data_IF_380123557397
#
_entry.id   IF_380123557397
#
_cell.length_a   1.000
_cell.length_b   1.000
_cell.length_c   1.000
_cell.angle_alpha   90.00
_cell.angle_beta   90.00
_cell.angle_gamma   90.00
#
_symmetry.space_group_name_H-M   'P 1'
#
loop_
_entity.id
_entity.type
_entity.pdbx_description
1 polymer ?
#
# COMPACT_ATOMS: atom_id res chain seq x y z
N UNK A 1 20.14 2.15 -38.42
CA UNK A 1 19.91 1.65 -39.60
C UNK A 1 19.75 1.05 -41.04
N UNK A 2 19.43 0.01 -41.33
CA UNK A 2 19.80 -0.68 -42.26
C UNK A 2 20.20 0.01 -43.91
N UNK A 3 21.08 0.37 -44.40
CA UNK A 3 21.12 0.43 -45.57
C UNK A 3 21.27 -0.15 -47.17
N UNK A 4 20.21 0.09 -47.73
CA UNK A 4 19.51 -1.08 -48.80
C UNK A 4 20.92 -1.29 -49.65
N UNK A 5 21.44 0.25 -50.13
CA UNK A 5 22.40 -0.43 -51.03
C UNK A 5 24.12 0.15 -51.25
N UNK A 6 24.00 -0.39 -49.25
CA UNK A 6 25.50 0.21 -49.00
C UNK A 6 26.68 -1.25 -49.68
N UNK A 7 27.88 -0.37 -50.57
CA UNK A 7 28.63 -1.16 -51.22
C UNK A 7 29.49 -1.73 -50.21
N UNK A 8 29.71 -1.69 -49.16
CA UNK A 8 30.70 -2.15 -47.93
C UNK A 8 30.17 -3.50 -47.28
N UNK A 9 29.03 -3.93 -47.16
CA UNK A 9 28.34 -4.84 -46.32
C UNK A 9 27.18 -5.22 -46.44
N UNK A 10 26.59 -6.75 -47.06
CA UNK A 10 25.57 -7.17 -47.63
C UNK A 10 24.22 -6.85 -46.42
N UNK A 11 22.75 -6.99 -47.27
CA UNK A 11 22.30 -7.07 -46.25
C UNK A 11 21.61 -8.20 -45.29
N UNK A 12 22.64 -9.37 -45.66
CA UNK A 12 22.73 -10.30 -44.75
C UNK A 12 23.82 -10.22 -43.73
N UNK A 13 24.72 -9.75 -43.75
CA UNK A 13 25.51 -9.22 -43.16
C UNK A 13 25.67 -7.89 -41.72
N UNK A 14 24.86 -7.40 -42.65
CA UNK A 14 23.96 -5.87 -42.03
C UNK A 14 22.71 -6.85 -40.93
N UNK A 15 21.62 -7.51 -41.02
CA UNK A 15 20.90 -8.34 -40.31
C UNK A 15 21.36 -9.24 -39.48
N UNK A 16 22.73 -9.56 -39.54
CA UNK A 16 23.09 -10.39 -38.54
C UNK A 16 24.19 -9.56 -37.29
N UNK A 17 24.48 -8.70 -37.90
CA UNK A 17 25.01 -7.60 -36.99
C UNK A 17 24.13 -6.69 -36.29
N UNK A 18 22.81 -6.61 -36.08
CA UNK A 18 21.78 -5.40 -36.26
C UNK A 18 20.93 -6.80 -35.66
N UNK A 19 20.79 -8.13 -35.28
CA UNK A 19 20.07 -9.65 -34.65
C UNK A 19 18.60 -9.12 -35.19
N UNK A 20 18.66 -8.94 -36.41
CA UNK A 20 17.64 -8.95 -36.92
C UNK A 20 17.23 -9.80 -38.29
N UNK A 21 15.70 -10.64 -37.81
CA UNK A 21 15.35 -11.55 -39.21
C UNK A 21 15.82 -11.26 -40.24
N UNK A 22 16.19 -11.44 -41.60
CA UNK A 22 16.49 -11.05 -42.38
C UNK A 22 14.60 -11.00 -43.87
N UNK A 23 14.33 -11.98 -42.90
CA UNK A 23 12.39 -12.18 -44.00
C UNK A 23 11.81 -10.50 -43.27
N UNK A 24 11.88 -10.42 -42.13
CA UNK A 24 11.05 -9.00 -41.50
C UNK A 24 11.39 -8.16 -42.27
N UNK A 25 12.67 -7.49 -43.06
CA UNK A 25 12.77 -6.38 -44.19
C UNK A 25 11.74 -6.38 -45.47
N UNK A 26 11.38 -7.47 -46.09
CA UNK A 26 10.59 -7.81 -46.76
C UNK A 26 9.04 -7.47 -46.78
N UNK A 27 8.92 -7.64 -44.97
CA UNK A 27 7.14 -7.99 -44.92
C UNK A 27 6.56 -6.82 -44.82
N UNK A 28 5.53 -7.12 -45.63
CA UNK A 28 4.66 -5.50 -46.35
C UNK A 28 3.40 -5.91 -45.08
N UNK A 29 2.81 -5.40 -44.72
CA UNK A 29 1.95 -5.59 -43.35
C UNK A 29 0.55 -5.61 -44.63
N UNK A 30 -0.17 -6.32 -44.64
CA UNK A 30 -1.41 -6.93 -45.91
C UNK A 30 -2.49 -5.58 -45.17
N UNK A 31 -3.36 -4.95 -45.71
CA UNK A 31 -4.40 -3.91 -45.58
C UNK A 31 -5.38 -4.45 -44.62
N UNK A 32 -6.09 -4.19 -43.24
CA UNK A 32 -7.31 -4.47 -42.96
C UNK A 32 -7.80 -4.66 -43.78
N UNK A 33 -8.81 -5.73 -43.93
CA UNK A 33 -9.88 -6.30 -44.31
C UNK A 33 -11.08 -5.20 -43.76
N UNK A 34 -11.82 -5.01 -44.96
CA UNK A 34 -13.30 -4.15 -44.40
C UNK A 34 -13.96 -4.79 -43.41
N UNK A 35 -14.05 -6.26 -43.35
CA UNK A 35 -14.70 -6.97 -42.17
C UNK A 35 -14.04 -6.60 -40.92
N UNK A 36 -13.01 -6.43 -41.05
CA UNK A 36 -11.84 -6.34 -39.64
C UNK A 36 -12.07 -4.76 -38.84
N UNK A 37 -12.21 -3.62 -39.80
CA UNK A 37 -12.18 -2.33 -39.60
C UNK A 37 -13.60 -2.28 -39.56
N UNK A 38 -14.58 -3.33 -40.18
CA UNK A 38 -16.22 -2.87 -39.45
C UNK A 38 -16.41 -3.81 -37.76
N UNK A 39 -15.57 -4.33 -37.47
CA UNK A 39 -15.23 -5.03 -36.30
C UNK A 39 -14.84 -4.08 -34.96
N UNK A 40 -13.36 -3.54 -35.87
CA UNK A 40 -12.70 -2.82 -34.60
C UNK A 40 -13.52 -1.79 -34.29
N UNK A 41 -14.33 -0.89 -35.54
CA UNK A 41 -15.12 0.32 -35.33
C UNK A 41 -16.20 -0.19 -34.18
N UNK A 42 -16.74 -0.92 -34.56
CA UNK A 42 -18.05 -1.38 -33.24
C UNK A 42 -17.47 -1.65 -31.84
N UNK A 43 -16.23 -2.24 -32.05
CA UNK A 43 -15.93 -2.90 -30.36
C UNK A 43 -15.18 -1.13 -29.84
N UNK A 44 -14.76 -0.18 -30.95
CA UNK A 44 -14.26 0.98 -30.03
C UNK A 44 -16.06 1.78 -29.53
N UNK A 45 -16.73 1.81 -30.52
CA UNK A 45 -18.17 2.48 -30.28
C UNK A 45 -19.14 1.53 -28.71
N UNK A 46 -18.52 0.39 -28.42
CA UNK A 46 -19.15 -0.47 -27.44
C UNK A 46 -18.64 0.15 -26.11
N UNK A 47 -17.13 0.40 -26.52
CA UNK A 47 -16.60 0.21 -25.23
C UNK A 47 -16.36 1.75 -24.84
N UNK A 48 -16.44 2.43 -25.84
CA UNK A 48 -16.83 4.27 -25.42
C UNK A 48 -18.05 4.33 -24.58
N UNK A 49 -19.03 3.53 -25.14
CA UNK A 49 -20.41 3.69 -24.35
C UNK A 49 -20.30 3.21 -22.83
N UNK A 50 -19.42 1.82 -22.80
CA UNK A 50 -18.85 1.49 -21.53
C UNK A 50 -17.89 1.17 -21.49
N UNK A 51 -16.63 1.42 -20.54
CA UNK A 51 -15.60 1.47 -20.81
C UNK A 51 -14.93 0.01 -19.59
N UNK A 52 -15.99 -0.39 -18.98
CA UNK A 52 -16.24 -1.12 -18.11
C UNK A 52 -16.24 -2.84 -18.52
N UNK A 53 -16.47 -2.68 -20.02
CA UNK A 53 -17.04 -3.77 -20.50
C UNK A 53 -15.57 -4.44 -20.98
N UNK A 54 -15.43 -6.08 -20.94
CA UNK A 54 -14.28 -6.66 -21.06
C UNK A 54 -14.65 -7.24 -22.21
N UNK A 55 -13.34 -7.94 -22.93
CA UNK A 55 -13.72 -8.77 -24.71
C UNK A 55 -14.85 -9.95 -24.14
N UNK A 56 -15.12 -10.78 -23.28
CA UNK A 56 -16.13 -11.15 -23.30
C UNK A 56 -17.35 -10.71 -23.46
N UNK A 57 -18.02 -9.75 -22.60
CA UNK A 57 -18.94 -8.93 -22.98
C UNK A 57 -19.35 -8.30 -24.13
N UNK A 58 -18.20 -7.64 -24.82
CA UNK A 58 -18.19 -7.07 -25.97
C UNK A 58 -18.60 -8.31 -27.29
N UNK A 59 -17.63 -9.43 -27.22
CA UNK A 59 -17.59 -10.13 -27.53
C UNK A 59 -19.30 -11.13 -27.76
N UNK A 60 -19.80 -10.95 -26.55
CA UNK A 60 -21.36 -11.23 -26.47
C UNK A 60 -22.11 -10.56 -27.08
N UNK A 61 -21.74 -8.80 -27.38
CA UNK A 61 -23.10 -8.19 -27.88
C UNK A 61 -22.75 -8.28 -29.50
N UNK A 62 -21.78 -8.60 -30.06
CA UNK A 62 -20.86 -8.77 -31.44
C UNK A 62 -21.82 -9.80 -31.98
N UNK A 63 -21.93 -11.07 -31.13
CA UNK A 63 -22.27 -11.87 -31.52
C UNK A 63 -24.12 -11.63 -31.64
N UNK A 64 -24.20 -11.12 -30.41
CA UNK A 64 -25.77 -10.81 -30.72
C UNK A 64 -25.92 -9.95 -31.81
N UNK A 65 -25.65 -9.22 -32.59
CA UNK A 65 -25.46 -8.46 -33.47
C UNK A 65 -25.30 -9.03 -34.94
N UNK A 66 -25.12 -10.41 -34.80
CA UNK A 66 -24.39 -11.17 -36.13
C UNK A 66 -23.03 -11.46 -36.49
N UNK A 67 -22.37 -10.57 -35.62
CA UNK A 67 -21.10 -11.11 -35.76
C UNK A 67 -20.16 -12.86 -35.74
N UNK A 68 -19.41 -13.21 -36.87
CA UNK A 68 -18.97 -14.09 -36.16
C UNK A 68 -17.52 -13.82 -35.55
N UNK A 69 -17.70 -14.21 -34.20
CA UNK A 69 -16.50 -13.51 -33.46
C UNK A 69 -16.10 -14.24 -32.25
N UNK A 70 -14.53 -14.79 -31.59
CA UNK A 70 -14.15 -15.34 -30.59
C UNK A 70 -14.08 -14.78 -29.76
N UNK A 71 -14.18 -14.54 -28.32
CA UNK A 71 -13.48 -13.68 -27.05
C UNK A 71 -12.18 -13.58 -26.99
N UNK A 72 -10.83 -14.29 -27.58
CA UNK A 72 -9.69 -14.21 -27.74
C UNK A 72 -10.03 -13.03 -29.07
N UNK A 73 -10.22 -13.37 -30.39
CA UNK A 73 -9.99 -12.22 -31.11
C UNK A 73 -10.31 -11.23 -30.75
N UNK A 74 -11.75 -10.92 -30.41
CA UNK A 74 -12.30 -9.67 -29.65
C UNK A 74 -11.25 -8.64 -28.57
N UNK A 75 -10.47 -9.47 -27.97
CA UNK A 75 -9.42 -9.29 -26.71
C UNK A 75 -8.09 -8.75 -27.26
N UNK A 76 -7.89 -9.23 -28.85
CA UNK A 76 -6.21 -9.48 -29.65
C UNK A 76 -6.75 -7.99 -30.30
N UNK A 77 -7.98 -7.57 -31.15
CA UNK A 77 -8.14 -6.47 -31.20
C UNK A 77 -8.67 -4.78 -30.46
N UNK A 78 -9.16 -5.44 -29.16
CA UNK A 78 -9.23 -4.48 -27.93
C UNK A 78 -7.57 -4.09 -27.55
N UNK A 79 -6.85 -5.17 -27.76
CA UNK A 79 -5.31 -4.89 -27.28
C UNK A 79 -4.64 -3.98 -28.52
N UNK A 80 -4.53 -4.05 -29.60
CA UNK A 80 -4.29 -3.74 -30.82
C UNK A 80 -4.99 -2.47 -31.17
N UNK A 81 -6.19 -2.33 -30.14
CA UNK A 81 -6.81 -0.76 -30.31
C UNK A 81 -6.29 0.03 -28.66
N UNK A 82 -5.37 -0.73 -28.24
CA UNK A 82 -4.89 0.27 -26.87
C UNK A 82 -6.14 -0.15 -25.91
N UNK A 83 -7.31 -0.32 -25.75
CA UNK A 83 -8.69 -0.80 -25.48
C UNK A 83 -8.35 -1.71 -23.71
N UNK A 84 -8.48 -1.25 -22.63
CA UNK A 84 -8.55 -2.07 -21.43
C UNK A 84 -9.82 -1.65 -20.72
N UNK A 85 -9.96 -2.66 -20.16
CA UNK A 85 -11.58 -2.82 -19.45
C UNK A 85 -10.80 -1.78 -18.05
N UNK A 86 -11.78 -0.66 -17.78
CA UNK A 86 -11.65 -0.47 -16.42
C UNK A 86 -12.53 -1.10 -15.57
N UNK A 87 -11.56 -2.08 -14.23
CA UNK A 87 -12.36 -2.17 -13.49
C UNK A 87 -11.13 -2.18 -12.31
N UNK A 88 -11.68 -2.24 -11.28
CA UNK A 88 -10.91 -1.98 -9.77
C UNK A 88 -9.73 -2.94 -10.11
N UNK A 89 -8.31 -2.23 -9.93
CA UNK A 89 -7.19 -2.74 -9.83
C UNK A 89 -6.80 -3.67 -8.67
N UNK A 90 -5.87 -4.95 -8.88
CA UNK A 90 -5.68 -5.67 -8.39
C UNK A 90 -5.65 -5.22 -6.08
N UNK A 91 -5.95 -5.69 -5.80
CA UNK A 91 -6.60 -5.28 -4.05
C UNK A 91 -5.12 -5.29 -3.49
N UNK A 92 -4.36 -4.10 -3.65
CA UNK A 92 -2.94 -4.28 -2.51
C UNK A 92 -2.52 -4.48 -1.05
N UNK A 93 -3.33 -4.89 -0.90
CA UNK A 93 -3.73 -5.04 0.73
C UNK A 93 -3.87 -7.06 0.46
N UNK A 94 -3.74 -7.56 -0.84
CA UNK A 94 -3.31 -9.03 -0.90
C UNK A 94 -2.40 -9.12 -0.78
N UNK A 95 -1.35 -10.06 0.11
CA UNK A 95 -0.50 -10.49 0.37
C UNK A 95 0.47 -10.98 -0.86
N UNK A 96 1.37 -10.71 -0.74
CA UNK A 96 2.26 -11.68 -1.72
C UNK A 96 2.97 -12.81 -1.61
N UNK A 97 3.25 -14.34 -1.80
CA UNK A 97 3.40 -15.19 -1.25
C UNK A 97 4.72 -15.29 -0.65
N UNK A 98 5.73 -14.17 -0.23
CA UNK A 98 6.92 -14.02 0.00
C UNK A 98 6.49 -13.37 1.29
N UNK A 99 5.78 -13.18 1.57
CA UNK A 99 5.86 -12.23 2.99
C UNK A 99 5.89 -13.27 4.39
N UNK A 100 7.47 -12.83 4.89
CA UNK A 100 7.30 -13.54 6.39
C UNK A 100 6.41 -13.07 7.56
N UNK A 101 5.86 -13.85 8.11
CA UNK A 101 4.96 -14.16 9.15
C UNK A 101 5.24 -14.57 10.16
N UNK A 102 5.44 -13.38 11.23
CA UNK A 102 6.13 -13.45 12.40
C UNK A 102 5.16 -14.18 13.35
N UNK A 103 5.62 -15.43 14.61
CA UNK A 103 4.60 -15.48 15.64
C UNK A 103 4.29 -14.39 16.36
N UNK A 104 2.65 -14.52 16.84
CA UNK A 104 2.81 -13.48 17.92
C UNK A 104 3.03 -14.23 19.65
N UNK A 105 3.64 -13.10 19.88
CA UNK A 105 5.13 -13.80 21.07
C UNK A 105 4.45 -13.15 22.47
N UNK A 106 3.12 -12.41 22.42
CA UNK A 106 2.84 -12.17 23.91
C UNK A 106 1.59 -12.51 24.33
N UNK A 107 1.33 -13.97 23.83
CA UNK A 107 0.34 -14.32 24.82
C UNK A 107 0.91 -14.79 26.18
N UNK A 108 0.26 -14.36 27.31
CA UNK A 108 0.31 -14.55 28.65
C UNK A 108 2.23 -14.11 29.39
N UNK A 109 2.59 -13.09 28.62
CA UNK A 109 3.46 -12.16 28.58
C UNK A 109 2.47 -11.00 29.59
N UNK A 110 3.04 -10.95 30.89
CA UNK A 110 2.62 -9.45 31.75
C UNK A 110 3.61 -7.97 31.30
N UNK A 111 3.07 -6.98 31.22
CA UNK A 111 4.11 -5.37 30.60
C UNK A 111 4.20 -5.27 31.65
N UNK A 112 5.01 -5.23 32.14
CA UNK A 112 5.50 -4.54 33.92
C UNK A 112 6.27 -3.54 33.78
N UNK A 113 6.93 -2.91 32.90
CA UNK A 113 7.91 -1.84 32.15
C UNK A 113 7.56 -0.96 30.88
N UNK A 114 8.19 0.40 30.61
CA UNK A 114 8.41 1.17 29.44
C UNK A 114 9.28 0.20 28.57
N UNK A 115 8.76 0.25 27.01
CA UNK A 115 10.10 -0.39 26.60
C UNK A 115 9.99 -1.68 26.39
N UNK A 116 9.31 -2.42 26.93
CA UNK A 116 9.16 -4.10 27.08
C UNK A 116 8.24 -4.41 25.58
N UNK A 117 7.13 -3.60 25.13
CA UNK A 117 6.37 -4.02 23.85
C UNK A 117 6.26 -2.76 23.40
N UNK A 118 6.08 -2.96 22.82
CA UNK A 118 5.37 -1.22 21.37
C UNK A 118 4.68 -2.01 20.32
N UNK A 119 3.45 -1.26 20.29
CA UNK A 119 2.73 -1.23 18.95
C UNK A 119 2.49 -0.52 18.14
N UNK A 120 2.63 -0.92 17.35
CA UNK A 120 2.47 -0.58 16.28
C UNK A 120 1.04 -0.58 15.31
N UNK A 121 0.35 0.22 14.10
CA UNK A 121 -0.59 -0.09 13.38
C UNK A 121 -0.80 1.41 12.02
N UNK A 122 -1.25 1.13 11.66
CA UNK A 122 -1.72 2.26 10.30
C UNK A 122 -3.54 2.37 10.27
N UNK A 123 -3.91 3.61 10.45
CA UNK A 123 -5.05 4.15 10.42
C UNK A 123 -5.20 5.03 9.37
N UNK A 124 -6.29 5.15 8.64
CA UNK A 124 -6.50 6.30 7.93
C UNK A 124 -7.23 7.51 8.87
N UNK A 125 -6.91 8.91 7.87
CA UNK A 125 -6.95 10.32 8.24
C UNK A 125 -7.65 10.57 7.31
N UNK A 126 -9.13 11.08 7.66
CA UNK A 126 -9.80 12.04 6.49
C UNK A 126 -10.30 12.80 6.79
N UNK A 127 -9.79 13.27 5.02
CA UNK A 127 -8.99 14.84 4.67
C UNK A 127 -11.01 15.26 3.72
N UNK A 128 -11.03 16.52 3.46
CA UNK A 128 -11.96 16.99 2.81
C UNK A 128 -12.08 16.14 1.37
N UNK A 129 -11.28 15.69 1.13
CA UNK A 129 -10.54 15.57 -0.36
C UNK A 129 -9.42 14.12 -0.11
N UNK A 130 -10.34 13.35 0.22
CA UNK A 130 -9.58 11.46 0.18
C UNK A 130 -8.88 11.61 1.57
N UNK A 131 -7.86 10.69 2.20
CA UNK A 131 -7.22 10.41 3.04
C UNK A 131 -6.11 10.52 2.98
N UNK A 132 -5.39 10.85 4.48
CA UNK A 132 -4.04 10.38 4.81
C UNK A 132 -4.17 8.83 5.59
N UNK A 133 -2.83 8.45 5.33
CA UNK A 133 -1.93 7.46 6.44
C UNK A 133 -1.23 7.62 7.38
N UNK A 134 -1.78 7.02 8.56
CA UNK A 134 -1.28 7.63 10.10
C UNK A 134 -0.36 6.38 10.66
N UNK A 135 0.59 6.12 10.24
CA UNK A 135 1.83 5.17 11.28
C UNK A 135 1.69 5.90 13.29
N UNK A 136 1.74 4.81 13.61
CA UNK A 136 1.92 5.30 15.32
C UNK A 136 2.33 4.17 15.84
N UNK A 137 4.02 4.55 16.53
CA UNK A 137 4.79 3.41 17.16
C UNK A 137 4.11 4.27 18.94
N UNK A 138 3.75 2.85 19.78
CA UNK A 138 3.25 3.57 21.11
C UNK A 138 4.03 2.23 21.89
N UNK A 139 4.15 2.48 23.20
CA UNK A 139 4.88 1.69 24.46
C UNK A 139 3.12 1.19 24.88
N UNK A 140 3.30 -0.05 25.13
CA UNK A 140 2.23 -0.52 25.33
C UNK A 140 1.91 -0.69 27.24
N UNK A 141 3.09 -0.19 27.88
CA UNK A 141 3.07 0.03 28.81
C UNK A 141 2.79 1.12 29.88
N UNK A 142 3.35 2.51 29.25
CA UNK A 142 2.92 3.72 29.40
C UNK A 142 2.00 4.73 28.78
N UNK A 143 1.72 3.90 27.47
CA UNK A 143 0.38 4.29 26.69
C UNK A 143 1.18 5.80 25.80
N UNK A 144 2.91 5.99 26.37
CA UNK A 144 3.38 6.64 25.24
C UNK A 144 3.56 7.02 24.02
N UNK A 145 3.21 7.66 23.31
CA UNK A 145 3.46 7.26 21.67
C UNK A 145 5.01 8.07 21.27
N UNK A 146 6.09 7.29 21.13
CA UNK A 146 7.31 7.65 20.59
C UNK A 146 7.64 8.48 19.35
N UNK A 147 6.70 8.23 18.58
CA UNK A 147 6.40 8.40 16.93
C UNK A 147 5.64 8.02 16.26
N UNK A 148 5.11 8.86 14.93
CA UNK A 148 3.92 8.75 14.33
C UNK A 148 4.69 9.31 12.79
N UNK A 149 3.92 9.24 11.71
CA UNK A 149 4.51 9.69 10.39
C UNK A 149 3.15 9.42 9.78
N UNK A 150 2.47 10.91 8.96
CA UNK A 150 1.70 10.59 8.13
C UNK A 150 2.12 10.83 6.62
N UNK A 151 1.33 10.23 5.97
CA UNK A 151 1.42 9.86 4.32
C UNK A 151 0.32 10.08 3.75
N UNK A 152 0.63 10.01 2.29
CA UNK A 152 -0.83 10.39 1.08
C UNK A 152 -0.53 8.87 0.36
N UNK A 153 0.68 7.98 0.50
CA UNK A 153 0.53 6.80 -0.04
C UNK A 153 0.47 5.98 1.17
N UNK A 154 0.40 4.52 0.57
CA UNK A 154 0.76 3.18 1.70
C UNK A 154 1.74 2.71 1.73
N UNK A 155 3.01 3.42 0.88
CA UNK A 155 3.98 2.82 1.10
C UNK A 155 5.10 2.63 2.35
N UNK A 156 6.02 1.56 2.14
CA UNK A 156 6.71 0.94 3.52
C UNK A 156 7.35 2.20 4.17
N UNK A 157 8.13 3.09 3.19
CA UNK A 157 8.74 4.49 3.63
C UNK A 157 8.38 4.93 4.83
N UNK A 158 7.06 5.56 5.09
CA UNK A 158 7.08 6.23 6.17
C UNK A 158 6.45 5.72 7.42
N UNK A 159 6.73 4.45 7.36
CA UNK A 159 6.74 3.43 8.40
C UNK A 159 8.13 3.18 8.63
N UNK A 160 9.09 3.16 8.24
CA UNK A 160 10.31 3.14 8.14
C UNK A 160 10.41 4.19 8.98
N UNK A 161 10.26 5.41 8.53
CA UNK A 161 10.89 6.64 9.03
C UNK A 161 10.17 6.92 10.25
N UNK A 162 8.85 6.59 10.23
CA UNK A 162 8.27 6.46 11.91
C UNK A 162 9.55 5.77 12.97
N UNK A 163 9.84 4.30 12.27
CA UNK A 163 10.46 3.21 13.21
C UNK A 163 11.68 3.97 13.52
N UNK A 164 12.34 4.62 12.38
CA UNK A 164 13.59 5.05 12.68
C UNK A 164 13.34 6.22 13.87
N UNK A 165 12.76 7.04 13.84
CA UNK A 165 12.70 8.26 15.04
C UNK A 165 11.99 7.42 16.23
N UNK A 166 11.22 6.39 16.45
CA UNK A 166 11.01 5.67 17.81
C UNK A 166 12.27 5.22 18.12
N UNK A 167 12.83 4.34 17.42
CA UNK A 167 14.51 4.15 18.01
C UNK A 167 15.27 5.22 18.64
N UNK A 168 14.87 5.95 17.96
CA UNK A 168 16.33 7.17 18.19
C UNK A 168 15.80 7.65 19.81
N UNK A 169 14.49 7.46 19.72
CA UNK A 169 14.43 7.89 21.27
C UNK A 169 14.52 6.79 22.37
N UNK A 170 14.22 5.51 21.52
CA UNK A 170 14.34 4.29 23.21
C UNK A 170 13.98 2.94 22.29
N UNK A 171 14.68 1.66 22.92
CA UNK A 171 15.00 0.88 22.19
C UNK A 171 14.06 -0.46 22.93
N UNK A 172 12.99 -0.70 21.88
CA UNK A 172 12.08 -1.91 22.40
C UNK A 172 12.79 -3.16 22.56
N UNK A 173 12.05 -4.20 23.69
CA UNK A 173 12.08 -5.83 23.57
C UNK A 173 11.67 -6.41 21.98
N UNK A 174 9.90 -5.80 21.66
CA UNK A 174 9.47 -6.33 21.15
C UNK A 174 8.26 -5.50 20.65
N UNK A 175 8.13 -5.73 19.40
CA UNK A 175 7.34 -4.63 18.52
C UNK A 175 6.66 -5.33 17.80
N UNK A 176 4.82 -5.20 18.39
CA UNK A 176 3.83 -5.89 18.09
C UNK A 176 3.02 -5.61 16.69
N UNK A 177 2.52 -5.66 15.57
CA UNK A 177 1.98 -4.88 14.69
C UNK A 177 0.88 -5.82 14.28
N UNK A 178 0.29 -5.31 13.33
CA UNK A 178 -0.83 -6.64 12.46
C UNK A 178 0.24 -7.07 11.41
N UNK A 179 -0.55 -8.24 10.91
CA UNK A 179 0.30 -8.51 9.57
C UNK A 179 0.03 -8.09 7.88
N UNK A 180 -0.29 -6.87 8.09
CA UNK A 180 -0.51 -5.30 6.99
C UNK A 180 1.42 -5.30 6.09
N UNK A 181 0.96 -5.51 4.62
CA UNK A 181 2.01 -5.36 3.83
C UNK A 181 3.01 -5.06 3.99
N UNK A 182 2.85 -3.54 4.34
CA UNK A 182 4.12 -2.76 5.53
C UNK A 182 4.94 -3.60 6.66
N UNK A 183 4.33 -4.17 7.44
CA UNK A 183 4.68 -4.66 8.55
C UNK A 183 5.78 -5.94 7.76
N UNK A 184 5.11 -6.94 7.17
CA UNK A 184 5.77 -7.77 6.59
C UNK A 184 6.90 -7.90 5.84
N UNK A 185 6.81 -6.53 5.29
CA UNK A 185 8.08 -6.17 4.11
C UNK A 185 9.34 -6.76 4.63
N UNK A 186 10.11 -7.19 3.58
CA UNK A 186 11.41 -7.45 4.00
C UNK A 186 12.32 -6.04 4.78
N UNK A 187 12.02 -4.73 4.39
CA UNK A 187 12.65 -3.54 4.44
C UNK A 187 12.22 -3.46 6.27
N UNK A 188 11.08 -3.40 6.39
CA UNK A 188 10.41 -3.29 8.11
C UNK A 188 11.01 -4.39 8.31
N UNK A 189 11.19 -5.48 8.59
CA UNK A 189 11.72 -6.50 8.91
C UNK A 189 13.13 -6.34 9.15
N UNK A 190 13.81 -5.94 8.37
CA UNK A 190 15.29 -6.17 8.60
C UNK A 190 15.89 -4.85 9.47
N UNK A 191 14.94 -3.93 9.23
CA UNK A 191 15.41 -2.33 10.59
C UNK A 191 14.86 -3.18 11.93
N UNK A 192 14.10 -3.78 12.30
CA UNK A 192 13.67 -4.56 13.63
C UNK A 192 14.92 -5.48 14.15
N UNK A 193 15.21 -5.95 13.28
CA UNK A 193 16.33 -7.14 13.16
C UNK A 193 17.44 -6.93 13.73
N UNK A 194 18.04 -6.05 12.98
CA UNK A 194 19.34 -4.93 12.80
C UNK A 194 19.29 -4.29 13.98
N UNK A 195 18.60 -3.90 15.12
CA UNK A 195 18.20 -3.24 16.00
C UNK A 195 17.95 -4.41 17.43
N UNK A 196 18.26 -5.79 16.94
CA UNK A 196 18.00 -7.01 18.12
C UNK A 196 16.72 -6.99 18.81
N UNK A 197 15.20 -6.18 17.73
CA UNK A 197 14.22 -6.26 18.09
C UNK A 197 13.31 -7.46 17.75
N UNK A 198 13.03 -7.90 18.36
CA UNK A 198 11.92 -9.31 18.31
C UNK A 198 10.51 -8.62 17.76
N UNK A 199 10.34 -9.29 16.93
CA UNK A 199 9.08 -9.16 16.05
C UNK A 199 7.68 -9.62 16.45
N UNK A 200 6.41 -9.41 16.30
CA UNK A 200 5.34 -10.20 17.04
C UNK A 200 4.60 -9.67 15.91
N UNK A 201 3.23 -10.51 15.47
CA UNK A 201 2.50 -10.02 14.81
C UNK A 201 1.29 -10.94 15.12
N UNK A 202 0.22 -10.24 15.14
CA UNK A 202 -1.17 -10.32 15.77
C UNK A 202 -1.96 -11.54 14.84
N UNK A 203 -2.88 -12.36 15.23
CA UNK A 203 -3.36 -13.40 14.67
C UNK A 203 -4.42 -13.00 13.83
N UNK A 204 -4.74 -13.95 12.46
CA UNK A 204 -5.77 -13.53 11.82
C UNK A 204 -7.26 -13.14 12.84
N UNK A 205 -8.07 -12.31 12.62
CA UNK A 205 -9.53 -12.15 12.98
C UNK A 205 -8.96 -12.13 14.95
N UNK A 206 -7.87 -11.42 14.94
CA UNK A 206 -7.67 -11.42 16.82
C UNK A 206 -7.73 -10.03 17.01
N UNK A 207 -8.67 -9.12 16.95
CA UNK A 207 -8.60 -7.71 16.91
C UNK A 207 -8.23 -7.36 18.72
N UNK A 208 -8.36 -8.07 19.58
CA UNK A 208 -8.04 -7.72 21.12
C UNK A 208 -6.18 -7.92 21.03
N UNK A 209 -5.77 -8.51 19.93
CA UNK A 209 -3.87 -8.35 20.25
C UNK A 209 -2.90 -7.08 20.22
N UNK A 210 -4.27 -6.07 19.82
CA UNK A 210 -3.58 -4.57 19.32
C UNK A 210 -4.68 -3.88 20.13
N UNK A 211 -5.22 -3.98 21.10
CA UNK A 211 -6.12 -3.23 21.59
C UNK A 211 -5.98 -1.79 21.66
N UNK A 212 -4.79 -2.02 22.45
CA UNK A 212 -3.86 -0.22 22.95
C UNK A 212 -3.92 1.07 21.58
N UNK A 213 -3.14 0.28 20.88
CA UNK A 213 -3.15 0.90 19.24
C UNK A 213 -4.83 1.14 18.55
N UNK A 214 -5.72 0.13 19.08
CA UNK A 214 -6.70 0.61 18.29
C UNK A 214 -7.87 1.38 19.57
N UNK A 215 -7.38 1.95 20.21
CA UNK A 215 -7.87 2.83 21.77
C UNK A 215 -7.45 4.27 21.30
N UNK A 216 -5.90 4.10 20.43
CA UNK A 216 -5.19 5.09 20.50
C UNK A 216 -6.48 6.06 18.78
N UNK A 217 -6.32 4.97 18.16
CA UNK A 217 -6.66 5.68 16.79
C UNK A 217 -8.91 6.22 17.21
N UNK A 218 -8.91 5.13 17.81
CA UNK A 218 -10.35 5.70 18.35
C UNK A 218 -10.40 6.70 19.24
N UNK A 219 -9.61 7.58 19.84
CA UNK A 219 -9.21 8.59 21.06
C UNK A 219 -9.00 9.77 19.95
N UNK A 220 -7.95 9.41 18.78
CA UNK A 220 -7.50 10.57 18.13
C UNK A 220 -8.90 10.79 17.07
N UNK A 221 -9.36 9.77 16.44
CA UNK A 221 -10.36 9.89 15.25
C UNK A 221 -11.52 11.29 16.28
N UNK A 222 -12.02 10.54 17.62
CA UNK A 222 -13.06 11.50 18.49
C UNK A 222 -12.34 12.47 18.91
N UNK A 223 -11.38 12.85 19.03
CA UNK A 223 -10.76 13.98 20.23
C UNK A 223 -10.20 14.80 19.21
N UNK A 224 -10.18 14.72 17.94
CA UNK A 224 -8.82 15.86 16.66
C UNK A 224 -9.47 15.07 15.32
N UNK A 225 -9.75 14.02 15.13
CA UNK A 225 -10.06 14.34 13.24
C UNK A 225 -11.66 14.46 13.03
N UNK A 226 -12.56 14.49 13.80
CA UNK A 226 -13.69 14.37 13.42
C UNK A 226 -14.31 15.48 13.71
N UNK A 227 -13.92 16.54 15.23
CA UNK A 227 -13.78 17.84 15.11
C UNK A 227 -13.47 19.26 14.12
N UNK A 228 -12.34 18.36 13.14
CA UNK A 228 -11.63 19.27 12.62
C UNK A 228 -11.71 18.55 11.33
N UNK A 229 -11.99 19.80 10.44
CA UNK A 229 -12.15 19.76 8.47
C UNK A 229 -10.75 20.15 8.19
N UNK A 230 -10.08 18.94 7.58
CA UNK A 230 -8.69 19.02 7.38
C UNK A 230 -8.90 19.46 5.85
N UNK A 231 -8.54 20.33 5.53
CA UNK A 231 -8.03 20.86 4.02
C UNK A 231 -6.85 20.87 3.28
N UNK A 232 -5.45 20.39 3.96
CA UNK A 232 -4.51 19.92 3.83
C UNK A 232 -3.89 19.38 4.49
N UNK A 233 -2.89 18.63 3.49
CA UNK A 233 -1.75 17.34 4.54
C UNK A 233 -1.23 18.17 5.85
N UNK A 234 -0.99 19.33 5.41
CA UNK A 234 0.02 20.54 6.37
C UNK A 234 -1.01 20.90 7.74
N UNK A 235 -2.45 20.95 6.99
CA UNK A 235 -2.88 21.18 8.52
C UNK A 235 -3.65 19.83 9.66
N UNK A 236 -3.59 18.58 8.40
CA UNK A 236 -3.60 17.53 9.14
C UNK A 236 -2.56 17.29 10.42
N UNK A 237 -0.82 17.55 9.66
CA UNK A 237 0.02 17.14 10.76
C UNK A 237 0.14 17.97 11.22
N UNK A 238 -0.09 19.48 11.78
CA UNK A 238 -0.43 20.19 12.50
C UNK A 238 -1.39 19.75 13.66
N UNK A 239 -2.61 19.55 13.33
CA UNK A 239 -3.40 19.02 14.38
C UNK A 239 -3.02 17.95 14.99
N UNK A 240 -2.69 16.79 14.41
CA UNK A 240 -2.21 15.55 14.72
C UNK A 240 -1.10 15.67 15.99
N UNK A 241 0.18 16.43 15.43
CA UNK A 241 1.42 17.08 16.01
C UNK A 241 0.44 17.45 17.61
N UNK A 242 -0.32 18.48 17.62
CA UNK A 242 -1.17 18.87 18.30
C UNK A 242 -1.58 18.09 19.67
N UNK A 243 -2.16 17.17 19.09
CA UNK A 243 -3.07 15.75 19.54
C UNK A 243 -2.30 15.09 20.63
N UNK A 244 -1.20 14.61 19.49
CA UNK A 244 -0.27 13.87 19.88
C UNK A 244 0.79 14.36 21.57
N UNK A 245 1.03 15.38 21.25
CA UNK A 245 1.33 16.43 22.71
C UNK A 245 1.03 16.63 23.72
N UNK A 246 -0.59 16.70 23.52
CA UNK A 246 -1.94 16.85 24.27
C UNK A 246 -2.18 15.40 24.87
N UNK A 247 -1.79 14.42 24.28
CA UNK A 247 -2.33 12.62 24.79
C UNK A 247 -1.00 12.55 25.79
N UNK A 248 0.03 12.76 25.09
CA UNK A 248 1.13 12.34 25.90
C UNK A 248 1.53 13.07 26.81
N UNK A 249 1.39 14.56 27.31
CA UNK A 249 2.00 15.46 28.16
C UNK A 249 0.66 16.24 29.10
N UNK A 250 -0.16 15.76 28.47
CA UNK A 250 -1.46 16.40 29.42
C UNK A 250 -2.58 15.67 29.83
N UNK A 251 -3.00 14.76 29.19
CA UNK A 251 -4.16 14.09 28.89
C UNK A 251 -4.26 13.26 29.54
N UNK A 252 -5.17 13.27 31.30
CA UNK A 252 -4.91 11.77 32.09
C UNK A 252 -5.64 10.88 31.26
N UNK A 253 -5.01 9.31 31.94
CA UNK A 253 -4.83 8.25 31.44
C UNK A 253 -5.88 7.36 32.44
N UNK A 254 -7.28 7.19 32.58
CA UNK A 254 -7.73 6.22 33.22
C UNK A 254 -6.66 4.80 33.68
N UNK A 255 -6.24 4.38 33.11
CA UNK A 255 -5.74 2.65 32.94
C UNK A 255 -4.01 3.31 33.33
N UNK A 256 -3.78 4.52 33.47
CA UNK A 256 -1.87 4.87 34.42
C UNK A 256 -3.03 5.47 35.57
N UNK A 257 -3.91 4.87 36.47
CA UNK A 257 -4.75 6.02 37.80
C UNK A 257 -4.53 7.94 37.56
N UNK A 258 -4.92 8.03 36.25
CA UNK A 258 -4.91 9.58 35.91
C UNK A 258 -3.05 10.27 35.77
N UNK A 259 -2.54 9.35 35.48
CA UNK A 259 -1.45 10.08 34.94
C UNK A 259 -1.31 9.79 33.94
N UNK A 260 -0.21 11.24 33.07
CA UNK A 260 0.01 11.24 31.77
C UNK A 260 0.83 9.81 31.48
N UNK A 261 1.10 9.42 30.00
CA UNK A 261 1.90 8.92 29.75
C UNK A 261 3.29 9.41 29.38
N UNK A 262 3.31 10.62 29.42
CA UNK A 262 4.66 10.70 29.51
C UNK A 262 5.23 11.36 31.25
N UNK A 263 4.25 11.11 32.42
CA UNK A 263 4.99 10.56 33.74
C UNK A 263 5.46 9.30 33.53
N UNK A 264 4.46 8.35 32.90
CA UNK A 264 5.19 7.21 33.40
C UNK A 264 6.12 6.88 32.30
N UNK A 265 6.43 7.43 31.65
CA UNK A 265 7.18 6.67 30.32
C UNK A 265 8.90 7.57 30.99
N UNK A 266 8.76 9.00 30.89
CA UNK A 266 9.98 9.48 31.15
C UNK A 266 10.20 9.42 32.45
N UNK A 267 9.25 9.93 33.45
CA UNK A 267 9.42 9.94 34.99
C UNK A 267 9.43 8.53 35.39
N UNK A 268 9.24 7.35 34.96
CA UNK A 268 9.34 6.16 35.78
C UNK A 268 7.95 6.34 36.80
N UNK A 269 6.93 6.72 36.85
CA UNK A 269 5.94 6.73 37.79
C UNK A 269 4.87 5.23 37.68
N UNK A 270 5.05 4.78 38.85
CA UNK A 270 4.21 3.22 38.65
C UNK A 270 3.35 3.55 38.95
N UNK A 271 2.49 3.13 38.06
CA UNK A 271 0.82 3.01 38.08
C UNK A 271 0.30 1.34 38.35
N UNK A 272 0.34 1.12 39.92
CA UNK A 272 -0.53 0.13 40.47
C UNK A 272 -1.42 0.41 41.01
#
# INVERSE_FOLDING_TARGET
>A
MLELDSKKTSISEQCELLSLNRTSLYYKPLPVSDEKQKMLNRIDEIYTADPSFGGRTIGTILRREGFSISDPTVRSYMREMGLYAIYPGPNLSKRTHDSLIYPYLLRGVDIVRANQVWGTDITYIRMNQGFLYLVAFMDWYSRYVLSWELSDSLEVGFVIEALENAIAVAKPEIVNSDQGSQFTSKEYTSRLSANDVRISMDGRGRCMDNIFTECLWRSLKYQEVYLNEYNSPREARSGIQNYFHKYNSYRPHQGLNGFTPADVFLHGVQTF
#
